data_IF_682637864537
#
_entry.id   IF_682637864537
#
_cell.length_a   1.000
_cell.length_b   1.000
_cell.length_c   1.000
_cell.angle_alpha   90.00
_cell.angle_beta   90.00
_cell.angle_gamma   90.00
#
_symmetry.space_group_name_H-M   'P 1'
#
loop_
_entity.id
_entity.type
_entity.pdbx_description
1 polymer ?
#
# COMPACT_ATOMS: atom_id res chain seq x y z
N UNK A 1 3.38 -2.30 6.94
CA UNK A 1 2.65 -2.91 6.30
C UNK A 1 1.20 -4.19 6.92
N UNK A 2 0.00 -3.25 6.87
CA UNK A 2 -1.28 -3.40 7.54
C UNK A 2 -1.75 -4.30 7.05
N UNK A 3 -2.17 -4.37 6.19
CA UNK A 3 -3.09 -4.27 5.15
C UNK A 3 -4.04 -6.07 5.43
N UNK A 4 -3.12 -6.59 5.79
CA UNK A 4 -4.01 -7.87 6.47
C UNK A 4 -4.44 -7.47 7.84
N UNK A 5 -4.64 -6.75 8.43
CA UNK A 5 -5.62 -6.12 10.23
C UNK A 5 -6.78 -5.85 10.05
N UNK A 6 -7.12 -5.93 8.68
CA UNK A 6 -8.38 -5.35 7.95
C UNK A 6 -8.92 -3.81 8.50
N UNK A 7 -7.73 -2.68 8.43
CA UNK A 7 -7.64 -1.15 8.40
C UNK A 7 -8.97 -0.58 7.43
N UNK A 8 -10.03 -0.26 7.73
CA UNK A 8 -10.99 0.15 7.32
C UNK A 8 -10.22 1.67 6.27
N UNK A 9 -10.36 1.76 5.02
CA UNK A 9 -9.98 2.52 3.92
C UNK A 9 -10.58 3.53 3.81
N UNK A 10 -10.57 4.64 4.09
CA UNK A 10 -11.69 6.10 4.20
C UNK A 10 -12.26 6.53 2.93
N UNK A 11 -11.35 6.26 1.84
CA UNK A 11 -12.20 6.11 0.84
C UNK A 11 -13.35 5.34 -0.05
N UNK A 12 -13.40 4.39 0.77
CA UNK A 12 -13.99 3.15 0.63
C UNK A 12 -15.71 3.42 1.28
N UNK A 13 -15.03 3.50 2.84
CA UNK A 13 -15.96 3.75 3.87
C UNK A 13 -17.72 4.73 3.46
N UNK A 14 -16.20 6.13 2.51
CA UNK A 14 -17.03 6.97 2.77
C UNK A 14 -18.07 7.18 1.04
N UNK A 15 -17.45 6.19 0.29
CA UNK A 15 -18.50 6.07 -0.72
C UNK A 15 -19.19 5.05 -0.98
N UNK A 16 -19.38 4.18 0.65
CA UNK A 16 -19.99 3.32 0.37
C UNK A 16 -20.97 3.87 1.28
N UNK A 17 -20.97 4.48 2.08
CA UNK A 17 -21.78 5.80 2.79
C UNK A 17 -22.83 6.60 1.34
N UNK A 18 -21.75 7.78 1.01
CA UNK A 18 -22.61 8.28 -0.26
C UNK A 18 -23.87 7.33 -1.54
N UNK A 19 -23.34 6.41 -1.60
CA UNK A 19 -24.04 5.35 -2.35
C UNK A 19 -25.23 4.69 -1.56
N UNK A 20 -25.31 4.31 -0.55
CA UNK A 20 -26.12 3.54 0.46
C UNK A 20 -27.11 4.87 0.54
N UNK A 21 -26.58 6.16 0.75
CA UNK A 21 -27.81 7.16 0.87
C UNK A 21 -28.21 7.61 -0.37
N UNK A 22 -28.19 7.20 -1.48
CA UNK A 22 -28.46 7.38 -2.85
C UNK A 22 -28.42 9.16 -2.87
N UNK A 23 -26.89 9.79 -2.36
CA UNK A 23 -26.21 10.91 -2.72
C UNK A 23 -25.68 11.23 -4.27
N UNK A 24 -25.80 12.05 -5.12
CA UNK A 24 -25.30 12.94 -6.17
C UNK A 24 -23.91 13.29 -5.36
N UNK A 25 -22.96 12.92 -6.32
CA UNK A 25 -21.31 13.08 -5.88
C UNK A 25 -20.72 14.67 -6.72
N UNK A 26 -20.59 15.83 -5.77
CA UNK A 26 -19.87 16.85 -6.64
C UNK A 26 -18.60 16.99 -6.55
N UNK A 27 -18.26 16.61 -5.35
CA UNK A 27 -16.32 16.57 -5.48
C UNK A 27 -16.43 15.32 -4.21
N UNK A 28 -14.75 14.52 -4.65
CA UNK A 28 -14.89 13.67 -3.81
C UNK A 28 -13.40 13.24 -4.00
N UNK A 29 -12.53 12.80 -2.47
CA UNK A 29 -11.14 13.51 -2.57
C UNK A 29 -10.66 12.53 -1.53
N UNK A 30 -9.39 11.74 -1.61
CA UNK A 30 -9.23 10.78 -0.59
C UNK A 30 -7.50 10.46 -0.37
N UNK A 31 -6.97 9.79 0.90
CA UNK A 31 -5.82 9.43 0.64
C UNK A 31 -4.46 10.64 0.66
N UNK A 32 -3.57 10.09 1.19
CA UNK A 32 -2.37 10.89 1.23
C UNK A 32 -0.95 10.55 0.61
N UNK A 33 -1.13 9.49 0.53
CA UNK A 33 0.37 8.26 -0.18
C UNK A 33 -0.03 7.35 -1.17
N UNK A 34 0.51 6.90 -2.22
CA UNK A 34 0.58 5.41 -2.73
C UNK A 34 0.36 4.73 -1.78
N UNK A 35 1.56 4.61 -1.34
CA UNK A 35 2.12 3.42 0.04
C UNK A 35 1.15 3.26 1.17
N UNK A 36 0.34 3.90 1.19
CA UNK A 36 -0.44 4.09 2.84
C UNK A 36 -2.19 3.57 2.47
N UNK A 37 -2.61 3.15 3.39
CA UNK A 37 -4.42 2.98 3.64
C UNK A 37 -5.02 4.18 3.78
N UNK A 38 -5.56 4.85 3.09
CA UNK A 38 -6.71 5.74 3.67
C UNK A 38 -7.26 6.61 4.75
N UNK A 39 -6.49 7.00 5.22
CA UNK A 39 -6.65 7.70 6.81
C UNK A 39 -7.95 8.60 6.74
N UNK A 40 -7.84 9.45 5.82
CA UNK A 40 -9.00 10.17 5.27
C UNK A 40 -9.40 10.41 4.07
N UNK A 41 -11.12 10.93 4.17
CA UNK A 41 -11.82 10.90 2.76
C UNK A 41 -12.62 12.28 2.96
N UNK A 42 -12.95 12.92 1.74
CA UNK A 42 -14.19 14.00 2.36
C UNK A 42 -14.73 13.70 0.83
N UNK A 43 -16.45 13.94 0.67
CA UNK A 43 -17.12 14.27 -0.31
C UNK A 43 -17.92 15.46 0.01
N UNK A 44 -18.05 15.85 -1.43
CA UNK A 44 -18.92 17.02 -1.32
C UNK A 44 -19.91 16.19 -2.03
N UNK A 45 -21.65 16.41 -1.36
CA UNK A 45 -22.64 15.70 -2.44
C UNK A 45 -23.99 16.52 -2.19
N UNK A 46 -24.76 16.33 -3.35
CA UNK A 46 -26.14 16.37 -2.83
C UNK A 46 -27.28 15.09 -2.54
N UNK A 47 -28.02 15.72 -1.65
CA UNK A 47 -28.88 14.84 -1.09
C UNK A 47 -30.21 15.28 -1.01
N UNK A 48 -31.51 14.58 -1.24
CA UNK A 48 -32.63 15.22 -1.26
C UNK A 48 -33.36 14.68 0.13
N UNK A 49 -32.80 14.20 1.33
CA UNK A 49 -33.35 13.75 2.49
C UNK A 49 -31.67 14.54 3.36
N UNK A 50 -32.11 14.78 4.61
CA UNK A 50 -31.15 15.12 5.46
C UNK A 50 -29.87 13.69 5.93
N UNK A 51 -28.65 13.87 5.80
CA UNK A 51 -27.65 12.64 6.27
C UNK A 51 -27.75 12.51 7.76
N UNK A 52 -27.58 11.40 8.19
CA UNK A 52 -26.68 11.50 9.41
C UNK A 52 -25.71 10.81 9.44
N UNK A 53 -24.45 11.46 10.90
CA UNK A 53 -23.49 10.43 10.78
C UNK A 53 -23.57 8.19 11.13
N UNK A 54 -23.42 7.83 10.41
CA UNK A 54 -23.57 6.81 10.71
C UNK A 54 -22.77 5.72 11.89
N UNK A 55 -21.54 6.92 12.14
CA UNK A 55 -20.58 6.19 12.92
C UNK A 55 -19.66 7.15 13.03
N UNK A 56 -18.47 7.19 13.94
CA UNK A 56 -17.59 8.07 15.02
C UNK A 56 -17.21 8.61 14.26
N UNK A 57 -16.15 8.15 13.29
CA UNK A 57 -15.17 8.71 12.27
C UNK A 57 -16.02 9.58 10.99
N UNK A 58 -17.19 9.23 10.86
CA UNK A 58 -17.85 9.40 9.74
C UNK A 58 -18.63 11.29 9.96
N UNK A 59 -18.17 12.38 9.54
CA UNK A 59 -18.81 13.39 10.25
C UNK A 59 -20.03 14.41 8.72
N UNK A 60 -20.90 14.66 8.86
CA UNK A 60 -22.22 15.43 7.63
C UNK A 60 -21.89 16.89 8.56
N UNK A 61 -21.56 17.57 7.52
CA UNK A 61 -22.10 19.18 7.93
C UNK A 61 -23.17 19.56 6.41
N UNK A 62 -24.30 20.36 6.58
CA UNK A 62 -24.78 20.87 5.86
C UNK A 62 -24.63 22.34 5.38
N UNK A 63 -24.04 22.04 3.93
CA UNK A 63 -23.16 23.96 3.73
C UNK A 63 -24.11 24.49 2.96
N UNK A 64 -25.69 24.06 1.97
CA UNK A 64 -26.65 24.72 1.58
C UNK A 64 -26.95 24.13 0.45
N UNK A 65 -27.78 24.80 -0.54
CA UNK A 65 -28.37 24.44 -1.82
C UNK A 65 -27.26 24.40 -2.81
N UNK A 66 -27.09 23.56 -3.86
CA UNK A 66 -26.61 23.28 -5.05
C UNK A 66 -27.24 22.68 -5.85
N UNK A 67 -26.67 22.42 -7.20
CA UNK A 67 -27.24 22.02 -8.27
C UNK A 67 -26.02 20.84 -9.44
N UNK A 68 -24.67 21.63 -8.71
CA UNK A 68 -23.49 20.81 -9.58
C UNK A 68 -23.54 19.13 -9.43
N UNK A 69 -23.74 18.53 -10.37
CA UNK A 69 -23.05 17.06 -10.15
C UNK A 69 -21.74 16.77 -10.69
N UNK A 70 -20.84 15.77 -10.03
CA UNK A 70 -20.19 15.46 -11.69
C UNK A 70 -20.86 14.40 -12.60
N UNK A 71 -20.07 14.67 -13.54
CA UNK A 71 -21.36 13.78 -14.65
C UNK A 71 -20.91 12.34 -14.67
N UNK A 72 -19.85 11.57 -13.89
CA UNK A 72 -19.50 10.12 -13.96
C UNK A 72 -19.58 9.86 -12.43
N UNK A 73 -20.19 10.48 -11.47
CA UNK A 73 -19.97 10.68 -10.55
C UNK A 73 -20.77 8.97 -10.03
N UNK A 74 -21.24 8.88 -10.31
CA UNK A 74 -22.37 7.28 -9.97
C UNK A 74 -21.05 6.30 -10.66
N UNK A 75 -20.18 6.26 -11.75
CA UNK A 75 -19.31 5.52 -12.27
C UNK A 75 -17.84 5.11 -11.29
N UNK A 76 -17.62 6.21 -10.51
CA UNK A 76 -16.64 6.67 -9.74
C UNK A 76 -17.09 6.24 -8.68
N UNK A 77 -18.34 5.79 -7.67
CA UNK A 77 -18.67 5.58 -6.64
C UNK A 77 -18.96 3.99 -7.16
N UNK A 78 -19.42 3.48 -8.41
CA UNK A 78 -19.07 2.08 -8.74
C UNK A 78 -17.40 1.51 -8.69
N UNK A 79 -16.90 1.89 -9.35
CA UNK A 79 -15.24 1.69 -9.18
C UNK A 79 -15.08 1.64 -7.80
N UNK A 80 -14.88 2.07 -7.09
CA UNK A 80 -14.78 2.34 -5.47
C UNK A 80 -15.51 1.48 -4.88
N UNK A 81 -16.05 0.89 -4.84
CA UNK A 81 -17.20 0.06 -4.37
C UNK A 81 -17.19 -1.22 -4.64
N UNK A 82 -17.16 -1.29 -5.61
CA UNK A 82 -17.18 -2.59 -6.59
C UNK A 82 -15.01 -3.34 -6.23
N UNK A 83 -14.66 -2.16 -5.88
CA UNK A 83 -12.93 -2.87 -6.17
C UNK A 83 -12.95 -3.35 -5.12
N UNK A 84 -12.52 -4.70 -4.63
CA UNK A 84 -12.01 -5.83 -3.72
C UNK A 84 -9.98 -5.24 -3.23
N UNK A 85 -10.34 -4.34 -2.22
CA UNK A 85 -9.17 -4.01 -1.26
C UNK A 85 -8.63 -5.22 -0.73
N UNK A 86 -7.33 -4.97 -0.21
CA UNK A 86 -6.99 -6.02 0.54
C UNK A 86 -5.91 -7.21 0.28
N UNK A 87 -5.60 -8.39 0.73
CA UNK A 87 -4.98 -9.31 0.14
C UNK A 87 -5.78 -10.37 -0.55
N UNK A 88 -5.07 -10.52 -1.36
CA UNK A 88 -5.67 -11.55 -2.90
C UNK A 88 -5.41 -13.00 -2.69
N UNK A 89 -3.88 -12.91 -2.08
CA UNK A 89 -3.14 -14.15 -1.72
C UNK A 89 -2.73 -14.39 -0.40
N UNK A 90 -2.20 -15.27 0.11
CA UNK A 90 -1.74 -15.14 1.52
C UNK A 90 -0.83 -16.32 1.16
N UNK A 91 1.00 -16.34 1.76
CA UNK A 91 2.05 -17.79 2.07
C UNK A 91 1.72 -18.01 3.02
N UNK A 92 1.37 -19.27 3.08
CA UNK A 92 0.95 -19.80 4.18
C UNK A 92 2.64 -20.61 5.24
N UNK A 93 3.70 -20.57 4.10
CA UNK A 93 4.77 -21.25 4.49
C UNK A 93 5.61 -19.87 5.38
N UNK A 94 5.40 -18.10 4.90
CA UNK A 94 6.03 -17.23 5.32
C UNK A 94 5.27 -16.62 6.27
N UNK A 95 4.27 -17.45 6.52
CA UNK A 95 2.87 -16.41 7.58
C UNK A 95 2.71 -15.36 7.31
N UNK A 96 2.66 -14.63 6.41
CA UNK A 96 2.57 -13.09 5.44
C UNK A 96 2.09 -13.30 3.80
N UNK A 97 1.45 -11.78 4.05
CA UNK A 97 0.52 -12.04 2.53
C UNK A 97 1.41 -12.28 0.98
N UNK A 98 0.74 -13.11 0.32
CA UNK A 98 1.88 -12.79 -0.47
C UNK A 98 1.40 -11.75 -1.80
N UNK A 99 0.11 -11.65 -1.88
CA UNK A 99 -0.62 -10.91 -3.11
C UNK A 99 -1.12 -9.59 -2.39
N UNK A 100 -1.02 -8.01 -2.48
CA UNK A 100 -2.06 -7.26 -1.83
C UNK A 100 -2.42 -6.35 -2.94
N UNK A 101 -3.43 -5.66 -2.57
CA UNK A 101 -3.46 -4.25 -3.09
C UNK A 101 -5.09 -3.29 -2.50
N UNK A 102 -4.33 -2.40 -2.33
CA UNK A 102 -4.58 -1.20 -1.90
C UNK A 102 -5.41 -0.20 -2.36
N UNK A 103 -6.84 0.63 -2.82
CA UNK A 103 -6.94 1.88 -3.23
C UNK A 103 -6.55 2.99 -2.39
N UNK A 104 -5.47 3.85 -2.99
CA UNK A 104 -4.01 4.89 -1.97
C UNK A 104 -5.11 6.00 -2.16
N UNK A 105 -5.42 6.92 -3.54
CA UNK A 105 -5.68 8.39 -3.38
C UNK A 105 -6.79 8.31 -4.26
N UNK A 106 -7.48 9.05 -4.13
CA UNK A 106 -8.77 10.03 -4.91
C UNK A 106 -8.63 11.41 -5.01
N UNK A 107 -8.35 11.87 -5.86
CA UNK A 107 -7.80 12.98 -6.17
C UNK A 107 -8.46 13.64 -7.33
N UNK A 108 -8.78 15.29 -7.31
CA UNK A 108 -8.95 15.76 -8.90
C UNK A 108 -8.50 16.65 -8.75
N UNK A 109 -7.27 16.63 -10.41
CA UNK A 109 -6.52 17.68 -10.80
C UNK A 109 -6.72 18.65 -11.12
N UNK A 110 -5.78 19.85 -11.19
CA UNK A 110 -6.32 20.83 -11.61
C UNK A 110 -6.73 21.35 -12.99
N UNK A 111 -7.07 19.98 -13.90
CA UNK A 111 -7.76 19.95 -15.35
C UNK A 111 -9.18 19.63 -14.96
N UNK A 112 -9.54 19.26 -13.54
CA UNK A 112 -10.93 18.69 -13.41
C UNK A 112 -10.93 17.04 -13.62
N UNK A 113 -9.77 16.23 -14.02
CA UNK A 113 -9.87 15.00 -13.84
C UNK A 113 -10.11 14.55 -12.47
N UNK A 114 -10.71 13.75 -12.13
CA UNK A 114 -10.29 12.68 -11.14
C UNK A 114 -9.50 11.49 -11.24
N UNK A 115 -8.56 10.93 -10.72
CA UNK A 115 -7.54 10.74 -10.47
C UNK A 115 -7.68 9.57 -9.78
N UNK A 116 -7.74 7.96 -9.53
CA UNK A 116 -8.24 7.26 -8.45
C UNK A 116 -6.41 6.38 -8.67
N UNK A 117 -5.76 5.96 -7.96
CA UNK A 117 -4.79 5.20 -7.70
C UNK A 117 -5.04 4.09 -6.81
N UNK A 118 -4.73 2.67 -7.69
CA UNK A 118 -4.63 1.50 -7.02
C UNK A 118 -3.03 0.88 -6.82
N UNK A 119 -2.68 0.77 -5.18
CA UNK A 119 -1.04 0.47 -5.15
C UNK A 119 -1.00 -1.17 -4.93
N UNK A 120 -0.38 -1.96 -6.25
CA UNK A 120 -0.36 -3.86 -5.73
C UNK A 120 0.68 -3.94 -5.07
N UNK A 121 1.15 -5.11 -4.02
CA UNK A 121 2.04 -5.45 -3.93
C UNK A 121 2.01 -7.73 -4.59
N UNK A 122 3.57 -7.81 -4.56
CA UNK A 122 3.26 -9.51 -5.06
C UNK A 122 4.56 -9.88 -4.77
N UNK A 123 4.85 -11.18 -4.35
CA UNK A 123 6.02 -11.78 -4.60
C UNK A 123 6.27 -12.60 -5.40
N UNK A 124 5.00 -12.49 -6.77
CA UNK A 124 5.68 -13.03 -8.15
C UNK A 124 5.17 -12.12 -9.06
N UNK A 125 5.49 -12.07 -10.50
CA UNK A 125 5.34 -11.09 -11.28
C UNK A 125 4.26 -11.98 -12.04
N UNK A 126 3.89 -12.93 -12.07
CA UNK A 126 2.56 -13.44 -12.60
C UNK A 126 1.14 -12.88 -11.23
N UNK A 127 1.54 -12.59 -9.92
CA UNK A 127 0.15 -11.95 -8.83
C UNK A 127 0.30 -10.50 -9.64
N UNK A 128 1.68 -9.62 -9.79
CA UNK A 128 1.51 -8.71 -9.96
C UNK A 128 0.43 -8.58 -11.81
N UNK A 129 0.77 -9.08 -12.84
CA UNK A 129 0.21 -8.92 -13.84
C UNK A 129 -1.13 -9.54 -13.88
N UNK A 130 -1.63 -10.76 -12.56
CA UNK A 130 -2.80 -10.95 -12.50
C UNK A 130 -4.00 -9.32 -11.83
N UNK A 131 -3.41 -8.59 -10.76
CA UNK A 131 -3.78 -7.63 -10.20
C UNK A 131 -4.08 -6.50 -10.81
N UNK A 132 -2.94 -6.14 -11.65
CA UNK A 132 -2.94 -5.30 -12.91
C UNK A 132 -3.83 -5.59 -14.15
N UNK A 133 -4.19 -6.70 -14.15
CA UNK A 133 -5.18 -7.01 -15.39
C UNK A 133 -7.07 -6.97 -14.59
N UNK A 134 -6.84 -7.38 -13.27
CA UNK A 134 -8.44 -7.36 -13.05
C UNK A 134 -8.73 -6.12 -12.66
N UNK A 135 -7.72 -5.35 -11.90
CA UNK A 135 -7.88 -3.70 -11.56
C UNK A 135 -8.21 -3.03 -13.15
N UNK A 136 -7.43 -3.03 -14.00
CA UNK A 136 -7.94 -2.53 -15.46
C UNK A 136 -8.95 -3.11 -16.01
N UNK A 137 -9.38 -4.14 -16.19
CA UNK A 137 -10.85 -4.79 -16.70
C UNK A 137 -11.96 -4.03 -16.61
N UNK A 138 -11.80 -3.91 -14.66
CA UNK A 138 -12.50 -3.18 -13.75
C UNK A 138 -13.00 -1.93 -14.33
N UNK A 139 -11.59 -1.20 -13.92
CA UNK A 139 -11.90 -0.05 -14.54
C UNK A 139 -12.31 0.78 -15.90
N UNK A 140 -12.10 0.04 -16.95
CA UNK A 140 -12.56 0.11 -18.32
C UNK A 140 -14.09 -0.07 -18.34
N UNK A 141 -14.53 -1.74 -17.78
CA UNK A 141 -15.80 -1.64 -17.63
C UNK A 141 -17.26 -0.57 -17.08
N UNK A 142 -16.31 0.67 -16.25
CA UNK A 142 -16.78 1.15 -15.93
C UNK A 142 -16.58 2.70 -16.63
N UNK A 143 -16.07 2.62 -17.64
CA UNK A 143 -15.57 3.51 -18.82
C UNK A 143 -14.49 4.56 -18.13
N UNK A 144 -13.60 4.31 -17.38
CA UNK A 144 -11.87 4.69 -17.15
C UNK A 144 -10.39 4.48 -17.85
N UNK A 145 -10.04 5.09 -18.17
CA UNK A 145 -8.62 4.95 -18.93
C UNK A 145 -7.80 5.14 -17.75
N UNK A 146 -7.04 3.43 -18.11
CA UNK A 146 -5.75 2.90 -16.85
C UNK A 146 -4.66 3.49 -17.30
N UNK A 147 -3.66 3.95 -16.37
CA UNK A 147 -1.84 3.96 -16.99
C UNK A 147 -1.48 3.69 -15.68
N UNK A 148 -0.80 2.47 -16.07
CA UNK A 148 0.28 1.13 -14.93
C UNK A 148 1.39 2.29 -15.21
N UNK A 149 2.05 2.42 -14.03
CA UNK A 149 3.08 3.22 -14.14
C UNK A 149 4.12 2.62 -12.55
N UNK A 150 5.49 3.02 -12.51
CA UNK A 150 5.93 2.57 -10.92
C UNK A 150 6.06 1.27 -11.01
N UNK A 151 6.24 0.11 -11.89
CA UNK A 151 6.46 -0.93 -11.23
C UNK A 151 7.33 -1.67 -10.58
N UNK A 152 7.47 -1.94 -9.43
CA UNK A 152 8.09 -2.26 -8.54
C UNK A 152 8.53 -3.77 -9.01
N UNK A 153 9.81 -4.67 -9.15
CA UNK A 153 9.83 -5.83 -9.04
C UNK A 153 9.23 -6.34 -8.15
N UNK A 154 8.72 -7.74 -8.56
CA UNK A 154 8.50 -9.05 -7.24
C UNK A 154 9.80 -9.55 -6.72
N UNK A 155 9.52 -9.69 -5.20
CA UNK A 155 10.35 -10.02 -4.88
C UNK A 155 9.70 -11.04 -3.92
N UNK A 156 10.02 -12.35 -3.62
CA UNK A 156 10.35 -13.15 -3.33
C UNK A 156 11.06 -13.61 -2.00
N UNK A 157 11.12 -13.99 -0.54
CA UNK A 157 12.21 -13.55 0.11
C UNK A 157 12.73 -15.63 0.31
N UNK A 158 13.57 -15.04 0.09
CA UNK A 158 15.01 -16.74 -0.18
C UNK A 158 15.97 -16.50 1.47
N UNK A 159 15.87 -18.02 2.29
CA UNK A 159 16.62 -18.07 3.38
C UNK A 159 17.75 -18.95 2.88
N UNK A 160 18.58 -17.98 2.12
CA UNK A 160 20.46 -18.58 1.74
C UNK A 160 21.06 -18.52 3.02
N UNK A 161 22.20 -19.24 2.49
CA UNK A 161 23.85 -19.35 2.76
C UNK A 161 24.08 -17.93 3.37
N UNK A 162 23.43 -16.56 1.98
CA UNK A 162 24.27 -15.25 2.61
C UNK A 162 23.14 -14.82 3.52
N UNK A 163 22.34 -14.96 3.58
CA UNK A 163 20.82 -14.52 4.92
C UNK A 163 21.22 -15.34 6.57
N UNK A 164 21.86 -16.79 6.12
CA UNK A 164 22.32 -16.98 7.32
C UNK A 164 23.76 -16.63 7.88
N UNK A 165 24.90 -16.42 6.93
CA UNK A 165 26.02 -16.06 7.34
C UNK A 165 25.51 -14.25 8.03
N UNK A 166 24.87 -13.72 7.76
CA UNK A 166 24.28 -12.16 8.09
C UNK A 166 23.79 -12.38 9.40
N UNK A 167 22.76 -13.68 9.35
CA UNK A 167 22.20 -13.71 10.91
C UNK A 167 22.90 -14.23 12.02
N UNK A 168 23.57 -14.93 11.63
CA UNK A 168 24.84 -15.45 12.43
C UNK A 168 26.41 -14.20 12.96
N UNK A 169 26.75 -13.59 12.20
CA UNK A 169 26.95 -11.88 12.21
C UNK A 169 26.45 -11.27 13.46
N UNK A 170 24.86 -10.97 12.95
CA UNK A 170 24.02 -10.14 13.92
C UNK A 170 23.56 -10.64 15.37
N UNK A 171 23.25 -12.14 15.28
CA UNK A 171 23.48 -12.69 16.54
C UNK A 171 24.59 -12.65 17.66
N UNK A 172 25.74 -12.20 16.90
CA UNK A 172 26.95 -11.79 17.91
C UNK A 172 26.42 -10.36 18.96
N UNK A 173 25.87 -9.51 18.56
CA UNK A 173 25.30 -8.53 19.09
C UNK A 173 23.83 -8.42 19.71
N UNK A 174 23.16 -8.93 18.52
CA UNK A 174 21.77 -9.36 19.42
C UNK A 174 21.30 -11.17 18.97
N UNK A 175 21.50 -11.95 20.60
CA UNK A 175 21.26 -13.21 20.58
C UNK A 175 20.13 -14.07 19.67
N UNK A 176 19.38 -12.52 20.06
CA UNK A 176 17.62 -13.21 19.39
C UNK A 176 17.26 -12.87 17.91
N UNK A 177 18.41 -12.49 17.59
CA UNK A 177 17.96 -11.95 16.00
C UNK A 177 17.47 -13.34 15.52
N UNK A 178 16.57 -13.16 14.08
CA UNK A 178 15.77 -14.34 13.48
C UNK A 178 15.45 -13.50 11.69
N UNK A 179 15.80 -14.63 11.28
CA UNK A 179 15.66 -13.92 9.33
C UNK A 179 13.59 -13.99 9.72
N UNK A 180 13.38 -13.35 8.96
CA UNK A 180 11.69 -12.71 8.58
C UNK A 180 11.61 -11.69 7.48
N UNK A 181 10.35 -12.79 7.35
CA UNK A 181 10.13 -11.87 5.58
C UNK A 181 8.57 -10.94 5.63
N UNK A 182 8.65 -9.58 5.36
CA UNK A 182 7.93 -9.27 5.18
C UNK A 182 7.33 -8.87 4.06
N UNK A 183 5.79 -8.37 3.59
CA UNK A 183 5.40 -7.87 2.81
C UNK A 183 5.72 -6.74 2.11
N UNK A 184 6.18 -6.39 1.63
CA UNK A 184 7.04 -4.79 1.37
C UNK A 184 8.05 -5.07 0.19
N UNK A 185 7.95 -3.92 -0.46
CA UNK A 185 9.20 -3.76 -1.92
C UNK A 185 10.29 -3.68 -0.84
N UNK A 186 11.50 -4.16 -1.14
CA UNK A 186 12.47 -3.79 -1.27
C UNK A 186 13.53 -3.66 -2.48
N UNK A 187 14.54 -2.95 -2.06
CA UNK A 187 15.67 -2.53 -3.13
C UNK A 187 16.24 -4.20 -3.52
N UNK A 188 16.44 -5.52 -2.50
CA UNK A 188 16.74 -6.63 -3.25
C UNK A 188 16.17 -7.15 -4.32
N UNK A 189 14.76 -6.59 -4.20
CA UNK A 189 13.98 -6.98 -5.20
C UNK A 189 14.64 -6.73 -6.83
N UNK A 190 14.62 -5.24 -6.72
CA UNK A 190 15.51 -4.73 -8.14
C UNK A 190 16.98 -5.59 -8.50
N UNK A 191 17.80 -5.53 -7.04
CA UNK A 191 19.23 -5.99 -7.57
C UNK A 191 18.87 -7.54 -8.17
N UNK A 192 17.86 -8.53 -7.79
CA UNK A 192 17.93 -9.73 -8.29
C UNK A 192 17.21 -9.79 -9.40
N UNK A 193 16.39 -8.58 -9.67
CA UNK A 193 15.43 -8.62 -11.35
C UNK A 193 16.67 -7.96 -12.43
N UNK A 194 17.95 -7.79 -11.54
CA UNK A 194 18.91 -7.56 -12.53
C UNK A 194 19.88 -8.41 -12.86
N UNK A 195 19.76 -9.25 -11.96
CA UNK A 195 20.82 -10.20 -12.00
C UNK A 195 20.13 -11.49 -10.83
N UNK A 196 19.85 -12.35 -11.37
CA UNK A 196 18.87 -13.01 -10.65
C UNK A 196 19.51 -14.50 -10.21
N UNK A 197 21.30 -14.70 -10.23
CA UNK A 197 22.44 -15.14 -9.62
C UNK A 197 23.14 -14.34 -8.15
N UNK A 198 22.32 -13.32 -7.48
CA UNK A 198 22.69 -12.72 -6.72
C UNK A 198 21.95 -13.35 -5.44
N UNK A 199 22.74 -13.09 -4.49
CA UNK A 199 21.87 -13.53 -2.50
C UNK A 199 22.18 -12.07 -2.04
N UNK A 200 21.08 -11.47 -1.80
CA UNK A 200 20.18 -9.88 -1.21
C UNK A 200 19.64 -10.61 -0.17
N UNK A 201 19.84 -9.92 0.97
CA UNK A 201 19.48 -9.80 2.42
C UNK A 201 19.26 -8.51 2.96
N UNK A 202 17.69 -8.19 3.53
CA UNK A 202 17.83 -6.63 4.11
C UNK A 202 18.10 -7.00 5.18
N UNK A 203 19.17 -5.60 5.69
CA UNK A 203 19.11 -5.40 7.17
C UNK A 203 19.10 -3.81 7.38
N UNK A 204 19.07 -3.18 8.52
CA UNK A 204 19.47 -2.15 8.89
C UNK A 204 19.10 -1.99 10.57
N UNK A 205 19.15 -0.59 10.93
CA UNK A 205 19.12 -0.27 12.59
C UNK A 205 17.44 -0.10 12.91
N UNK A 206 17.12 -0.11 13.95
CA UNK A 206 15.80 0.12 14.52
C UNK A 206 15.40 1.86 14.05
N UNK A 207 14.04 1.73 13.44
CA UNK A 207 13.21 2.71 12.58
C UNK A 207 12.38 3.35 13.19
N UNK A 208 11.76 4.25 13.92
CA UNK A 208 10.43 4.26 14.42
C UNK A 208 9.71 5.03 14.01
N UNK A 209 8.37 5.36 13.49
CA UNK A 209 7.75 6.16 13.27
C UNK A 209 8.20 6.35 11.20
N UNK A 210 8.37 5.19 10.32
CA UNK A 210 8.90 5.01 9.16
C UNK A 210 7.90 5.48 8.68
N UNK A 211 8.54 6.48 7.48
CA UNK A 211 7.44 7.65 6.27
C UNK A 211 6.49 8.58 6.95
N UNK A 212 6.66 9.05 8.30
CA UNK A 212 5.98 10.48 8.57
C UNK A 212 7.33 11.28 8.99
N UNK A 213 6.60 12.54 9.26
CA UNK A 213 7.40 13.59 9.74
C UNK A 213 8.39 13.64 10.85
N UNK A 214 7.83 12.39 11.77
CA UNK A 214 8.66 11.96 13.63
C UNK A 214 9.32 10.59 12.81
N UNK A 215 9.87 10.31 11.47
CA UNK A 215 10.80 9.26 11.44
C UNK A 215 12.36 9.43 11.80
N UNK A 216 12.49 8.77 13.19
CA UNK A 216 13.93 8.54 13.70
C UNK A 216 14.51 7.41 13.36
N UNK A 217 15.78 7.08 13.62
CA UNK A 217 17.14 6.10 14.01
C UNK A 217 17.41 5.91 15.71
N UNK A 218 17.84 4.95 16.05
CA UNK A 218 18.09 4.77 17.18
C UNK A 218 19.78 4.82 16.00
N UNK A 219 20.44 5.36 16.99
CA UNK A 219 22.05 5.83 17.07
C UNK A 219 22.96 4.55 17.23
N UNK A 220 22.57 3.42 18.08
CA UNK A 220 22.87 2.73 18.90
C UNK A 220 23.19 1.52 18.21
N UNK A 221 21.60 1.45 17.35
CA UNK A 221 21.57 -0.13 16.68
C UNK A 221 22.62 0.22 14.90
N UNK A 222 22.10 1.77 15.05
CA UNK A 222 22.72 2.20 13.52
C UNK A 222 24.59 1.80 13.50
N UNK A 223 25.16 2.12 14.64
CA UNK A 223 26.98 1.59 15.15
C UNK A 223 26.87 0.10 15.24
N UNK A 224 25.81 -0.35 15.55
CA UNK A 224 26.05 -2.14 15.37
C UNK A 224 26.04 -2.72 14.25
N UNK A 225 25.00 -1.94 13.31
CA UNK A 225 25.29 -2.94 12.01
C UNK A 225 26.17 -2.25 11.42
N UNK A 226 26.98 -1.44 11.78
CA UNK A 226 28.23 -0.93 10.55
C UNK A 226 29.07 -2.27 10.78
N UNK A 227 28.97 -2.77 12.30
CA UNK A 227 30.19 -4.27 13.09
C UNK A 227 29.61 -5.37 11.69
N UNK A 228 28.17 -5.45 12.01
CA UNK A 228 27.64 -6.32 11.29
C UNK A 228 28.65 -6.16 9.80
N UNK A 229 28.24 -5.26 9.18
CA UNK A 229 28.64 -5.46 7.67
C UNK A 229 30.29 -5.64 7.52
N UNK A 230 30.70 -4.38 8.43
CA UNK A 230 32.63 -5.15 8.27
C UNK A 230 32.94 -6.16 8.57
N UNK A 231 31.84 -7.29 9.59
CA UNK A 231 32.42 -8.43 9.88
C UNK A 231 31.93 -9.45 8.47
N UNK A 232 30.80 -9.38 8.03
CA UNK A 232 30.20 -9.77 6.90
C UNK A 232 31.37 -9.66 5.80
N UNK A 233 31.44 -8.35 5.49
CA UNK A 233 32.98 -8.10 4.81
C UNK A 233 33.81 -8.94 4.59
N UNK A 234 34.28 -9.33 5.72
CA UNK A 234 35.32 -9.75 6.11
C UNK A 234 35.29 -11.20 5.78
N UNK A 235 34.52 -11.35 5.97
CA UNK A 235 33.78 -13.50 5.75
C UNK A 235 34.03 -13.38 4.13
N UNK A 236 34.01 -12.46 3.36
CA UNK A 236 33.38 -12.63 1.92
C UNK A 236 34.95 -12.53 1.55
N UNK A 237 35.83 -11.48 1.43
CA UNK A 237 36.86 -11.10 1.44
C UNK A 237 38.56 -11.99 1.90
N UNK A 238 38.14 -13.42 2.67
CA UNK A 238 39.56 -14.11 3.08
C UNK A 238 39.18 -15.04 2.58
#
# INVERSE_FOLDING_TARGET
NEIHKNIPNAIKVLAAFVTKNGCRLVKFEGGERSNSIPSGATALVLSDKELKSECENLSVKKLGMGDEILENGEKILALINSFSQGVRAYNCELGIPQDSVNLSLAKIKDDGTLEVEFFARSMSKDGLNRMEFEISELAKAVGFNVISKDRNPAWKPINDKFANDILEELKIYKPNARITAVHAGLECGVLLEKKADLSACSIGPNIYSPHSTREHCEVASALFIEKVVRGIVKKYNS
#
